data_IF_121566410468
#
_entry.id   IF_121566410468
#
_cell.length_a   1.000
_cell.length_b   1.000
_cell.length_c   1.000
_cell.angle_alpha   90.00
_cell.angle_beta   90.00
_cell.angle_gamma   90.00
#
_symmetry.space_group_name_H-M   'P 1'
#
loop_
_entity.id
_entity.type
_entity.pdbx_description
1 polymer ?
#
# COMPACT_ATOMS: atom_id res chain seq x y z
N UNK A 1 7.43 31.78 33.01
CA UNK A 1 8.36 31.94 31.66
C UNK A 1 7.98 31.44 30.72
N UNK A 2 7.11 32.39 29.90
CA UNK A 2 6.80 31.61 28.14
C UNK A 2 7.65 31.89 27.31
N UNK A 3 8.23 30.83 27.04
CA UNK A 3 9.45 30.47 25.70
C UNK A 3 8.43 31.26 24.40
N UNK A 4 8.43 32.64 24.16
CA UNK A 4 8.44 33.08 23.10
C UNK A 4 9.29 32.84 22.28
N UNK A 5 9.05 31.26 21.69
CA UNK A 5 9.50 31.59 20.76
C UNK A 5 9.72 32.53 19.28
N UNK A 6 10.87 33.45 19.29
CA UNK A 6 10.51 34.26 17.99
C UNK A 6 10.25 34.04 16.59
N UNK A 7 8.93 34.12 15.79
CA UNK A 7 8.45 33.75 14.68
C UNK A 7 8.56 34.99 13.84
N UNK A 8 10.30 34.89 13.40
CA UNK A 8 10.70 35.55 12.61
C UNK A 8 10.16 34.68 11.29
N UNK A 9 9.67 35.55 10.89
CA UNK A 9 8.82 35.37 9.18
C UNK A 9 8.03 34.09 9.00
N UNK A 10 6.68 34.37 9.94
CA UNK A 10 5.30 32.96 9.75
C UNK A 10 4.65 33.95 8.19
N UNK A 11 5.65 33.81 7.11
CA UNK A 11 4.88 34.10 5.87
C UNK A 11 4.03 32.89 5.43
N UNK A 12 2.75 33.25 6.30
CA UNK A 12 1.08 32.97 5.57
C UNK A 12 1.26 33.07 4.26
N UNK A 13 0.88 32.20 3.25
CA UNK A 13 0.53 32.58 1.49
C UNK A 13 -1.08 32.89 2.34
N UNK A 14 -1.06 34.04 1.44
CA UNK A 14 -2.43 35.43 1.01
C UNK A 14 -3.89 33.90 0.89
N UNK A 15 -4.98 34.70 1.25
CA UNK A 15 -5.72 33.61 1.39
C UNK A 15 -6.03 33.38 -0.02
N UNK A 16 -6.08 32.52 -0.60
CA UNK A 16 -6.53 31.54 -2.06
C UNK A 16 -6.20 32.39 -3.09
N UNK A 17 -4.97 32.74 -3.03
CA UNK A 17 -4.77 33.18 -4.48
C UNK A 17 -4.87 32.38 -5.24
N UNK A 18 -5.57 32.14 -6.14
CA UNK A 18 -6.43 31.06 -7.54
C UNK A 18 -6.11 31.93 -8.38
N UNK A 19 -5.78 33.27 -8.56
CA UNK A 19 -5.22 34.75 -9.47
C UNK A 19 -3.83 34.46 -9.91
N UNK A 20 -2.74 33.29 -9.70
CA UNK A 20 -1.70 32.85 -10.36
C UNK A 20 -2.24 31.90 -11.78
N UNK A 21 -3.25 32.29 -12.20
CA UNK A 21 -3.86 31.30 -12.99
C UNK A 21 -2.80 30.75 -14.20
N UNK A 22 -1.35 30.63 -13.53
CA UNK A 22 -0.33 30.11 -14.89
C UNK A 22 0.55 29.18 -13.85
N UNK A 23 -0.05 28.83 -12.79
CA UNK A 23 1.45 28.53 -11.96
C UNK A 23 0.26 26.91 -11.76
N UNK A 24 2.12 25.87 -12.87
CA UNK A 24 1.30 24.30 -12.77
C UNK A 24 1.59 23.21 -11.87
N UNK A 25 1.64 24.04 -10.53
CA UNK A 25 1.42 23.35 -8.85
C UNK A 25 0.22 22.54 -9.07
N UNK A 26 -0.88 23.02 -9.13
CA UNK A 26 -2.33 22.31 -9.15
C UNK A 26 -2.33 20.76 -10.48
N UNK A 27 -2.10 21.14 -11.10
CA UNK A 27 -1.96 20.02 -12.35
C UNK A 27 -0.62 18.79 -11.79
N UNK A 28 0.28 19.67 -11.05
CA UNK A 28 1.11 18.58 -10.27
C UNK A 28 0.34 17.70 -9.56
N UNK A 29 -0.03 18.83 -8.10
CA UNK A 29 -0.84 18.09 -7.71
C UNK A 29 -1.99 16.57 -8.00
N UNK A 30 -2.75 17.22 -8.82
CA UNK A 30 -3.83 16.00 -9.66
C UNK A 30 -3.09 15.15 -9.96
N UNK A 31 -2.04 15.39 -10.86
CA UNK A 31 -1.02 14.24 -11.37
C UNK A 31 -0.11 13.16 -10.30
N UNK A 32 0.02 13.93 -9.11
CA UNK A 32 0.68 12.91 -8.11
C UNK A 32 -0.75 12.36 -7.46
N UNK A 33 -1.79 12.48 -7.25
CA UNK A 33 -3.02 12.33 -6.91
C UNK A 33 -3.36 11.22 -8.08
N UNK A 34 -3.27 11.21 -8.96
CA UNK A 34 -3.95 9.97 -10.23
C UNK A 34 -3.18 8.64 -10.11
N UNK A 35 -0.89 8.99 -9.95
CA UNK A 35 -0.67 7.94 -9.98
C UNK A 35 -0.81 7.26 -8.25
N UNK A 36 -0.54 8.12 -7.92
CA UNK A 36 -1.04 7.68 -6.20
C UNK A 36 -2.52 6.70 -5.95
N UNK A 37 -3.16 6.92 -6.91
CA UNK A 37 -4.69 6.10 -6.62
C UNK A 37 -4.01 5.06 -7.71
N UNK A 38 -3.93 4.73 -8.66
CA UNK A 38 -3.46 3.82 -9.39
C UNK A 38 -2.15 2.91 -8.70
N UNK A 39 -1.52 3.35 -7.93
CA UNK A 39 -0.70 2.53 -7.03
C UNK A 39 -1.47 1.59 -5.68
N UNK A 40 -1.84 2.79 -5.25
CA UNK A 40 -3.00 2.17 -4.18
C UNK A 40 -4.23 0.97 -4.89
N UNK A 41 -4.26 1.19 -5.93
CA UNK A 41 -5.64 0.13 -6.70
C UNK A 41 -4.29 -1.40 -6.80
N UNK A 42 -3.38 -0.70 -6.88
CA UNK A 42 -2.19 -2.50 -7.21
C UNK A 42 -2.00 -3.09 -6.07
N UNK A 43 -1.98 -2.09 -5.12
CA UNK A 43 -1.25 -2.32 -3.61
C UNK A 43 -2.25 -3.43 -3.30
N UNK A 44 -3.86 -2.86 -3.29
CA UNK A 44 -5.15 -3.69 -2.62
C UNK A 44 -5.32 -5.04 -3.32
N UNK A 45 -4.87 -4.95 -4.88
CA UNK A 45 -4.97 -6.13 -5.41
C UNK A 45 -3.85 -7.07 -5.39
N UNK A 46 -2.57 -6.58 -4.84
CA UNK A 46 -1.18 -7.42 -4.25
C UNK A 46 -1.58 -7.70 -3.20
N UNK A 47 -2.50 -7.28 -2.45
CA UNK A 47 -2.59 -7.76 -1.25
C UNK A 47 -3.40 -8.45 -0.93
N UNK A 48 -4.54 -8.67 -1.77
CA UNK A 48 -5.78 -9.49 -2.17
C UNK A 48 -5.19 -10.78 -2.96
N UNK A 49 -4.23 -11.02 -3.42
CA UNK A 49 -3.25 -12.23 -4.00
C UNK A 49 -2.25 -12.93 -3.01
N UNK A 50 -1.66 -12.08 -2.23
CA UNK A 50 -0.31 -12.69 -1.39
C UNK A 50 -0.63 -13.06 -0.05
N UNK A 51 -1.64 -11.95 0.18
CA UNK A 51 -1.82 -11.41 1.99
C UNK A 51 -0.70 -10.35 2.30
N UNK A 52 -1.52 -9.45 3.44
CA UNK A 52 -1.41 -8.84 3.58
C UNK A 52 0.89 -8.86 4.41
N UNK A 53 0.66 -9.78 4.98
CA UNK A 53 2.19 -9.84 5.20
C UNK A 53 2.88 -9.87 4.59
N UNK A 54 2.85 -10.09 3.07
CA UNK A 54 4.13 -10.30 1.91
C UNK A 54 3.52 -9.49 0.68
N UNK A 55 2.31 -8.66 0.35
CA UNK A 55 2.10 -7.82 -0.63
C UNK A 55 2.13 -6.31 -0.30
N UNK A 56 1.83 -6.03 1.13
CA UNK A 56 2.07 -4.67 1.60
C UNK A 56 3.26 -4.49 1.76
N UNK A 57 4.16 -5.27 2.33
CA UNK A 57 5.77 -4.50 2.54
C UNK A 57 6.54 -4.87 1.24
N UNK A 58 5.77 -5.63 0.17
CA UNK A 58 6.81 -6.05 -0.79
C UNK A 58 6.26 -4.74 -2.03
N UNK A 59 5.18 -4.05 -1.88
CA UNK A 59 4.79 -2.73 -2.95
C UNK A 59 5.51 -1.49 -2.07
N UNK A 60 5.11 -1.49 -0.93
CA UNK A 60 5.14 -0.38 0.27
C UNK A 60 6.53 -0.30 0.19
N UNK A 61 7.29 -1.05 0.27
CA UNK A 61 8.85 -1.34 0.15
C UNK A 61 9.45 -0.91 -0.91
N UNK A 62 9.08 -0.98 -1.64
CA UNK A 62 9.30 -1.07 -3.32
C UNK A 62 9.15 0.65 -3.35
N UNK A 63 7.59 1.19 -3.07
CA UNK A 63 7.38 2.52 -3.00
C UNK A 63 8.21 3.03 -1.96
N UNK A 64 9.03 2.99 -0.93
CA UNK A 64 9.97 3.37 0.02
C UNK A 64 11.55 4.02 -1.07
N UNK A 65 11.92 2.99 -1.65
CA UNK A 65 13.43 3.20 -2.21
C UNK A 65 13.03 3.76 -3.67
N UNK A 66 12.03 3.95 -4.08
CA UNK A 66 11.69 4.76 -5.35
C UNK A 66 11.36 6.34 -4.81
N UNK A 67 10.53 6.55 -4.07
CA UNK A 67 9.83 7.31 -3.77
C UNK A 67 11.29 8.33 -2.85
N UNK A 68 12.30 7.22 -2.30
CA UNK A 68 13.27 8.25 -1.50
C UNK A 68 14.29 8.70 -2.91
N UNK A 69 14.55 7.79 -3.41
CA UNK A 69 14.96 8.14 -4.54
C UNK A 69 14.71 9.43 -5.26
N UNK A 70 13.54 9.16 -5.85
CA UNK A 70 13.22 10.68 -6.29
C UNK A 70 12.44 11.68 -5.32
N UNK A 71 12.75 11.54 -4.14
CA UNK A 71 12.35 12.94 -3.30
C UNK A 71 14.25 13.52 -3.39
N UNK A 72 15.29 12.48 -3.36
CA UNK A 72 16.35 13.20 -3.27
C UNK A 72 16.86 13.69 -4.18
N UNK A 73 16.56 13.05 -5.25
CA UNK A 73 16.71 13.83 -6.94
C UNK A 73 16.03 15.38 -6.83
N UNK A 74 14.90 15.60 -6.30
CA UNK A 74 13.89 16.74 -6.34
C UNK A 74 14.83 17.71 -5.02
N UNK A 75 15.34 17.09 -4.10
CA UNK A 75 15.67 18.29 -3.40
C UNK A 75 17.01 17.30 -2.72
N UNK A 76 18.19 17.41 -3.03
CA UNK A 76 19.39 16.72 -3.04
C UNK A 76 20.36 17.05 -1.25
N UNK A 77 18.68 17.10 -0.49
CA UNK A 77 19.52 17.67 0.63
C UNK A 77 20.18 16.49 1.80
N UNK A 78 19.55 15.80 1.42
CA UNK A 78 19.81 13.75 2.38
C UNK A 78 21.18 13.82 2.67
N UNK A 79 22.09 13.25 3.30
CA UNK A 79 23.28 12.49 3.22
C UNK A 79 23.40 11.37 2.49
N UNK A 80 24.06 11.21 1.62
CA UNK A 80 24.27 10.14 0.99
C UNK A 80 24.96 8.58 1.34
N UNK A 81 25.72 8.98 2.51
CA UNK A 81 26.18 8.18 3.55
C UNK A 81 25.82 7.49 4.30
N UNK A 82 23.91 7.72 4.84
CA UNK A 82 22.98 7.09 5.38
C UNK A 82 21.84 6.75 4.02
N UNK A 83 21.17 7.47 3.13
CA UNK A 83 20.44 7.23 2.33
C UNK A 83 21.20 5.94 1.35
N UNK A 84 21.95 5.80 0.90
CA UNK A 84 22.51 4.94 -0.31
C UNK A 84 22.70 3.73 0.80
N UNK A 85 23.22 3.01 1.76
CA UNK A 85 22.78 1.71 2.41
C UNK A 85 21.71 1.55 3.35
N UNK A 86 20.64 2.51 3.36
CA UNK A 86 19.06 2.16 3.45
C UNK A 86 18.53 1.26 2.40
N UNK A 87 18.43 2.17 1.46
CA UNK A 87 18.09 1.87 0.23
C UNK A 87 18.07 0.23 -0.21
N UNK A 88 19.84 0.65 0.15
CA UNK A 88 20.59 -1.31 -0.44
C UNK A 88 19.87 -2.15 0.77
N UNK A 89 19.59 -1.74 1.79
CA UNK A 89 18.99 -2.53 3.12
C UNK A 89 17.98 -2.61 2.70
N UNK A 90 16.90 -1.93 2.47
CA UNK A 90 15.25 -2.18 1.93
C UNK A 90 15.33 -2.99 0.42
N UNK A 91 16.11 -2.71 -0.32
CA UNK A 91 16.21 -3.85 -1.69
C UNK A 91 16.13 -5.44 -0.91
N UNK A 92 17.62 -5.62 -0.05
CA UNK A 92 18.03 -6.61 0.45
C UNK A 92 16.43 -7.32 0.88
N UNK A 93 15.94 -6.10 1.68
CA UNK A 93 14.33 -6.64 2.50
C UNK A 93 13.55 -7.36 1.54
N UNK A 94 13.14 -6.36 0.57
CA UNK A 94 12.15 -6.14 -0.81
C UNK A 94 12.07 -8.07 -1.25
N UNK A 95 13.61 -8.29 -1.70
CA UNK A 95 14.19 -9.46 -2.07
C UNK A 95 13.64 -10.59 -1.43
N UNK A 96 14.16 -10.50 0.08
CA UNK A 96 13.66 -11.93 1.26
C UNK A 96 12.04 -11.95 1.25
N UNK A 97 11.27 -10.56 1.09
CA UNK A 97 9.99 -10.73 0.86
C UNK A 97 9.14 -11.74 -0.32
N UNK A 98 10.38 -11.52 -1.45
CA UNK A 98 9.51 -12.09 -3.23
C UNK A 98 10.49 -13.23 -2.91
N UNK A 99 11.61 -13.66 -1.70
CA UNK A 99 11.69 -15.28 -1.10
C UNK A 99 10.33 -15.65 -0.44
N UNK A 100 10.37 -15.01 0.57
CA UNK A 100 9.28 -15.77 1.38
C UNK A 100 7.89 -15.58 0.55
N UNK A 101 7.28 -15.20 -0.26
CA UNK A 101 6.20 -15.37 -1.10
C UNK A 101 6.53 -16.41 -1.98
N UNK A 102 7.61 -16.87 -2.33
CA UNK A 102 8.05 -17.79 -3.37
C UNK A 102 7.64 -19.21 -2.12
N UNK A 103 8.97 -19.34 -1.80
CA UNK A 103 8.56 -20.45 -0.57
C UNK A 103 7.20 -20.82 0.27
N UNK A 104 6.29 -19.89 0.32
CA UNK A 104 5.14 -20.25 1.53
C UNK A 104 3.96 -20.11 -0.18
N UNK A 105 4.16 -19.63 -1.23
CA UNK A 105 3.06 -20.44 -2.82
C UNK A 105 3.77 -21.73 -3.16
N UNK A 106 4.78 -22.34 -3.09
CA UNK A 106 5.67 -23.66 -2.77
C UNK A 106 4.88 -24.40 -2.04
N UNK A 107 5.07 -24.43 -1.12
CA UNK A 107 4.86 -25.29 0.23
C UNK A 107 2.81 -25.26 0.35
N UNK A 108 2.39 -24.05 -0.10
CA UNK A 108 0.84 -24.27 -0.57
C UNK A 108 0.29 -25.30 -1.48
N UNK A 109 1.10 -25.10 -2.56
CA UNK A 109 1.10 -25.89 -3.95
C UNK A 109 1.36 -27.07 -3.15
N UNK A 110 2.46 -27.83 -2.60
CA UNK A 110 3.03 -28.94 -2.78
C UNK A 110 1.83 -29.95 -2.24
N UNK A 111 1.56 -28.89 -0.71
CA UNK A 111 -0.03 -29.46 -0.45
C UNK A 111 -1.31 -29.56 -1.03
N UNK A 112 -1.43 -28.74 -2.04
CA UNK A 112 -2.76 -28.70 -2.42
C UNK A 112 -2.63 -30.17 -3.54
N UNK A 113 -1.54 -30.52 -3.93
CA UNK A 113 -1.11 -31.73 -4.57
C UNK A 113 -1.53 -33.23 -3.90
N UNK A 114 -0.69 -33.12 -2.48
CA UNK A 114 -0.79 -34.04 -1.68
C UNK A 114 -2.25 -34.34 -1.58
N UNK A 115 -2.91 -33.74 -1.21
CA UNK A 115 -4.71 -33.62 -0.66
C UNK A 115 -5.19 -34.65 -2.18
N UNK A 116 -4.80 -34.04 -3.15
CA UNK A 116 -5.65 -34.92 -4.57
C UNK A 116 -4.85 -36.02 -4.88
N UNK A 117 -3.91 -36.39 -4.48
CA UNK A 117 -3.47 -37.79 -4.29
C UNK A 117 -4.42 -38.78 -3.68
N UNK A 118 -4.40 -38.17 -2.36
CA UNK A 118 -4.88 -38.98 -1.23
C UNK A 118 -6.49 -39.53 -1.05
N UNK A 119 -7.49 -38.56 -2.26
CA UNK A 119 -8.72 -38.37 -1.96
C UNK A 119 -9.04 -40.00 -3.06
N UNK A 120 -7.88 -40.97 -3.50
CA UNK A 120 -8.18 -42.19 -4.18
C UNK A 120 -8.26 -43.13 -3.57
N UNK A 121 -7.84 -43.16 -2.51
CA UNK A 121 -8.32 -44.91 -1.08
C UNK A 121 -8.92 -44.33 -0.02
N UNK A 122 -9.49 -44.92 0.27
CA UNK A 122 -10.48 -45.01 1.45
C UNK A 122 -11.43 -44.57 1.74
N UNK A 123 -12.71 -45.65 1.86
CA UNK A 123 -13.88 -46.27 1.78
C UNK A 123 -14.25 -46.30 3.73
N UNK A 124 -15.67 -45.38 3.98
CA UNK A 124 -16.60 -46.19 5.20
C UNK A 124 -15.87 -45.64 6.83
N UNK A 125 -16.92 -44.90 6.99
CA UNK A 125 -17.80 -44.83 8.35
C UNK A 125 -16.94 -43.95 9.85
N UNK A 126 -17.80 -42.85 9.21
CA UNK A 126 -18.56 -42.24 11.01
C UNK A 126 -18.11 -42.02 12.45
N UNK A 127 -18.40 -40.54 12.33
CA UNK A 127 -18.69 -39.31 13.80
C UNK A 127 -17.25 -39.08 13.70
N UNK A 128 -17.97 -37.53 13.89
CA UNK A 128 -18.96 -36.96 14.79
C UNK A 128 -18.52 -36.78 16.63
N UNK A 129 -17.93 -35.55 16.86
CA UNK A 129 -17.72 -34.45 17.28
C UNK A 129 -16.62 -33.48 17.39
N UNK A 130 -16.22 -32.42 17.57
CA UNK A 130 -15.72 -31.27 18.00
C UNK A 130 -16.06 -30.06 17.80
N UNK A 131 -17.44 -29.50 18.05
CA UNK A 131 -17.78 -28.21 17.47
C UNK A 131 -17.45 -27.42 18.67
N UNK A 132 -16.26 -26.21 19.03
CA UNK A 132 -16.19 -25.10 19.99
C UNK A 132 -15.16 -24.50 19.44
N UNK A 133 -15.80 -23.03 19.68
CA UNK A 133 -14.96 -21.72 18.98
C UNK A 133 -14.33 -21.49 17.71
N UNK A 134 -15.53 -21.64 16.84
CA UNK A 134 -15.76 -20.83 15.85
C UNK A 134 -16.68 -19.37 15.73
N UNK A 135 -16.65 -19.06 16.30
CA UNK A 135 -17.26 -17.25 16.85
C UNK A 135 -16.63 -16.15 17.25
N UNK A 136 -15.67 -15.58 16.24
CA UNK A 136 -15.30 -14.04 16.02
C UNK A 136 -14.19 -13.80 15.12
N UNK A 137 -15.13 -13.15 14.30
CA UNK A 137 -14.67 -12.73 12.97
C UNK A 137 -15.31 -12.71 11.63
N UNK A 138 -16.30 -13.59 12.01
CA UNK A 138 -17.19 -13.95 11.18
C UNK A 138 -18.54 -12.60 10.87
N UNK A 139 -18.36 -11.33 10.64
CA UNK A 139 -19.57 -10.65 10.45
C UNK A 139 -19.02 -9.67 9.68
N UNK A 140 -18.60 -10.19 7.92
CA UNK A 140 -19.15 -8.96 6.79
C UNK A 140 -18.77 -9.28 5.81
N UNK A 141 -18.64 -10.44 5.29
CA UNK A 141 -18.83 -11.13 3.75
C UNK A 141 -19.62 -12.19 3.39
N UNK A 142 -21.00 -12.08 4.01
CA UNK A 142 -22.26 -13.05 2.66
C UNK A 142 -22.73 -12.34 1.89
N UNK A 143 -22.36 -12.06 1.05
CA UNK A 143 -22.58 -11.52 -0.43
C UNK A 143 -22.04 -12.36 -1.45
N UNK A 144 -22.60 -13.23 -1.68
CA UNK A 144 -22.12 -14.16 -2.95
C UNK A 144 -20.96 -14.94 -3.21
N UNK A 145 -20.85 -15.78 -3.34
CA UNK A 145 -19.63 -17.02 -3.50
C UNK A 145 -19.69 -16.84 -5.00
N UNK A 146 -18.59 -15.59 -5.59
CA UNK A 146 -18.33 -15.84 -6.72
C UNK A 146 -17.15 -16.64 -7.05
N UNK A 147 -17.33 -17.54 -7.67
CA UNK A 147 -16.57 -18.63 -7.97
C UNK A 147 -15.19 -18.49 -8.35
N UNK A 148 -14.06 -18.98 -6.89
CA UNK A 148 -12.83 -18.86 -6.77
C UNK A 148 -11.98 -18.53 -7.71
N UNK A 149 -11.50 -17.11 -8.67
CA UNK A 149 -10.88 -17.19 -9.80
C UNK A 149 -9.64 -18.04 -9.86
N UNK A 150 -9.59 -18.60 -11.06
CA UNK A 150 -7.96 -19.00 -11.62
C UNK A 150 -6.96 -18.52 -10.73
N UNK A 151 -6.33 -19.07 -10.09
CA UNK A 151 -5.14 -18.42 -9.17
C UNK A 151 -4.16 -17.52 -9.94
N UNK A 152 -3.37 -16.72 -9.86
CA UNK A 152 -2.79 -15.73 -10.33
C UNK A 152 -1.25 -16.62 -10.32
N UNK A 153 -0.98 -16.47 -11.58
CA UNK A 153 0.60 -17.05 -11.35
C UNK A 153 1.58 -16.09 -10.50
N UNK A 154 2.59 -16.75 -9.69
CA UNK A 154 3.71 -15.93 -8.96
C UNK A 154 4.05 -14.94 -9.91
N UNK A 155 4.58 -14.69 -11.11
CA UNK A 155 4.68 -13.71 -12.05
C UNK A 155 3.54 -12.88 -12.07
N UNK A 156 2.62 -12.90 -12.51
CA UNK A 156 1.83 -12.08 -12.21
C UNK A 156 1.67 -11.28 -10.54
N UNK A 157 1.29 -12.10 -9.71
CA UNK A 157 1.85 -11.37 -8.15
C UNK A 157 2.66 -10.52 -8.13
N UNK A 158 3.97 -11.01 -8.41
CA UNK A 158 4.99 -9.91 -8.07
C UNK A 158 5.26 -8.96 -9.34
N UNK A 159 4.85 -8.89 -10.83
CA UNK A 159 4.30 -7.55 -11.43
C UNK A 159 3.94 -6.86 -11.37
N UNK A 160 2.39 -6.88 -10.81
CA UNK A 160 1.63 -6.07 -9.56
C UNK A 160 2.01 -5.71 -8.68
N UNK A 161 2.79 -6.50 -7.78
CA UNK A 161 3.42 -5.45 -6.76
C UNK A 161 4.25 -4.96 -6.82
N UNK A 162 4.89 -4.87 -7.55
CA UNK A 162 6.39 -4.23 -8.45
C UNK A 162 5.89 -3.10 -8.68
N UNK A 163 5.14 -3.49 -10.06
CA UNK A 163 4.44 -2.06 -10.91
C UNK A 163 3.49 -0.73 -9.99
N UNK A 164 3.12 -1.25 -8.78
CA UNK A 164 2.44 -0.57 -7.76
C UNK A 164 2.97 0.37 -7.06
N UNK A 165 4.59 -0.65 -6.66
CA UNK A 165 5.60 0.19 -5.44
C UNK A 165 6.11 0.86 -6.38
N UNK A 166 6.65 0.78 -7.66
CA UNK A 166 7.34 1.95 -8.24
C UNK A 166 6.24 2.91 -8.91
N UNK A 167 5.20 2.72 -8.89
CA UNK A 167 4.33 3.74 -8.85
C UNK A 167 3.81 5.00 -7.88
N UNK A 168 3.88 4.16 -6.86
CA UNK A 168 3.77 4.79 -5.63
C UNK A 168 4.85 5.46 -5.17
N UNK A 169 6.27 5.39 -5.75
CA UNK A 169 7.09 6.38 -5.14
C UNK A 169 6.93 7.19 -6.18
N UNK A 170 7.33 7.14 -7.53
CA UNK A 170 6.55 8.06 -8.34
C UNK A 170 5.23 9.23 -8.17
N UNK A 171 4.61 9.15 -7.66
CA UNK A 171 3.58 9.40 -6.98
C UNK A 171 4.09 10.92 -6.52
N UNK A 172 5.21 10.51 -5.76
CA UNK A 172 6.20 11.69 -5.16
C UNK A 172 6.44 12.71 -6.06
N UNK A 173 6.73 12.23 -7.30
CA UNK A 173 6.89 13.25 -8.17
C UNK A 173 6.16 14.38 -7.72
N UNK A 174 4.77 14.28 -8.07
CA UNK A 174 3.75 15.24 -8.13
C UNK A 174 3.81 15.74 -6.86
N UNK A 175 3.78 15.60 -5.82
CA UNK A 175 3.85 16.00 -4.61
C UNK A 175 5.01 17.24 -4.53
N UNK A 176 6.39 17.05 -4.22
CA UNK A 176 7.06 17.26 -4.50
C UNK A 176 7.03 18.62 -5.54
N UNK A 177 6.91 18.53 -7.10
CA UNK A 177 6.57 19.14 -7.69
C UNK A 177 5.68 20.06 -7.41
N UNK A 178 4.69 19.97 -6.76
CA UNK A 178 3.60 21.02 -6.52
C UNK A 178 3.95 21.60 -5.16
N UNK A 179 4.60 21.18 -4.52
CA UNK A 179 5.02 22.14 -3.22
C UNK A 179 6.27 22.65 -3.04
N UNK A 180 7.39 22.48 -4.83
CA UNK A 180 8.65 23.14 -4.85
C UNK A 180 8.48 24.61 -5.41
N UNK A 181 8.75 25.80 -5.24
CA UNK A 181 9.37 27.32 -6.29
C UNK A 181 9.66 26.44 -7.58
N UNK A 182 9.08 27.39 -8.59
CA UNK A 182 7.82 28.00 -8.51
C UNK A 182 6.80 28.01 -8.37
N UNK A 183 6.26 26.56 -8.13
CA UNK A 183 4.78 26.31 -8.03
C UNK A 183 4.46 25.60 -6.45
N UNK A 184 4.41 27.04 -6.12
CA UNK A 184 4.48 26.53 -4.30
C UNK A 184 2.67 26.80 -3.96
N UNK A 185 1.90 25.60 -3.90
CA UNK A 185 0.88 25.10 -3.38
C UNK A 185 1.34 25.45 -1.74
N UNK A 186 0.08 25.88 -1.07
CA UNK A 186 0.11 24.80 0.59
C UNK A 186 -0.10 23.85 0.76
N UNK A 187 -0.05 23.06 1.95
CA UNK A 187 -0.53 21.86 2.02
C UNK A 187 -1.91 21.65 1.89
N UNK A 188 -2.58 22.35 2.74
CA UNK A 188 -4.49 22.95 2.21
C UNK A 188 -4.05 22.47 0.75
N UNK A 189 -3.83 23.49 -0.27
CA UNK A 189 -4.03 23.51 -1.46
C UNK A 189 -3.67 21.89 -2.56
N UNK A 190 -2.22 21.56 -2.09
CA UNK A 190 -1.58 20.48 -2.50
C UNK A 190 -2.74 18.98 -2.28
N UNK A 191 -3.17 18.94 -0.49
CA UNK A 191 -4.10 17.75 -0.78
C UNK A 191 -5.29 18.15 -1.28
N UNK A 192 -5.70 18.96 -1.48
CA UNK A 192 -7.12 19.33 -2.22
C UNK A 192 -7.02 19.12 -3.43
N UNK A 193 -6.04 19.53 -4.36
CA UNK A 193 -5.67 19.32 -6.23
C UNK A 193 -5.74 17.28 -5.96
N UNK A 194 -4.47 17.19 -4.88
CA UNK A 194 -4.40 15.91 -4.73
C UNK A 194 -5.64 15.08 -4.87
N UNK A 195 -6.75 14.79 -3.78
CA UNK A 195 -7.82 14.06 -3.78
C UNK A 195 -8.68 14.69 -4.77
N UNK A 196 -8.38 15.45 -5.31
CA UNK A 196 -9.36 15.87 -6.72
C UNK A 196 -8.95 14.85 -7.85
N UNK A 197 -7.49 14.81 -8.03
CA UNK A 197 -7.22 13.86 -8.90
C UNK A 197 -7.37 12.33 -8.33
N UNK A 198 -7.40 12.04 -6.64
CA UNK A 198 -7.63 10.67 -6.94
C UNK A 198 -9.15 10.30 -7.15
N UNK A 199 -10.12 11.34 -6.87
CA UNK A 199 -11.44 11.24 -7.14
C UNK A 199 -11.80 10.60 -8.25
N UNK A 200 -10.98 12.46 -9.58
CA UNK A 200 -11.48 11.96 -10.50
C UNK A 200 -10.84 10.94 -11.52
N UNK A 201 -9.67 10.24 -10.75
CA UNK A 201 -9.22 9.13 -11.39
C UNK A 201 -9.67 7.81 -11.04
N UNK A 202 -10.65 8.00 -9.90
CA UNK A 202 -11.23 7.09 -9.54
C UNK A 202 -12.47 6.40 -10.37
N UNK A 203 -13.15 7.42 -11.06
CA UNK A 203 -14.24 6.98 -12.30
C UNK A 203 -13.63 6.49 -13.53
N UNK A 204 -12.90 6.70 -13.79
CA UNK A 204 -11.90 6.12 -14.40
C UNK A 204 -11.36 4.61 -14.54
N UNK A 205 -10.73 4.37 -13.18
CA UNK A 205 -9.91 3.51 -12.93
C UNK A 205 -10.76 2.30 -12.76
N UNK A 206 -12.16 2.68 -11.90
CA UNK A 206 -12.95 1.42 -11.86
C UNK A 206 -13.74 1.10 -12.82
N UNK A 207 -14.21 1.42 -13.97
CA UNK A 207 -14.52 0.54 -14.79
C UNK A 207 -13.43 0.02 -15.74
N UNK A 208 -12.45 0.34 -16.11
CA UNK A 208 -11.14 -0.20 -16.72
C UNK A 208 -10.81 -1.63 -15.49
N UNK A 209 -10.89 -1.38 -14.51
CA UNK A 209 -10.33 -2.97 -13.81
C UNK A 209 -11.62 -3.85 -13.62
N UNK A 210 -12.57 -3.50 -13.60
CA UNK A 210 -14.16 -4.29 -14.06
C UNK A 210 -13.75 -5.00 -14.92
N UNK A 211 -13.68 -4.03 -16.18
CA UNK A 211 -13.17 -4.30 -17.88
C UNK A 211 -12.32 -5.50 -17.67
N UNK A 212 -11.48 -5.11 -17.40
CA UNK A 212 -10.29 -5.73 -17.31
C UNK A 212 -9.56 -6.29 -15.46
N UNK A 213 -10.02 -7.08 -15.45
CA UNK A 213 -9.85 -7.98 -13.45
C UNK A 213 -8.29 -8.19 -13.92
N UNK A 214 -7.12 -7.50 -13.23
CA UNK A 214 -5.81 -7.74 -13.07
C UNK A 214 -6.08 -8.91 -12.10
N UNK A 215 -6.55 -9.64 -11.58
CA UNK A 215 -6.33 -10.93 -10.59
C UNK A 215 -6.57 -11.96 -11.81
N UNK A 216 -7.00 -11.24 -12.58
CA UNK A 216 -7.75 -12.29 -13.90
C UNK A 216 -8.77 -12.92 -13.56
N UNK A 217 -9.57 -13.18 -14.79
CA UNK A 217 -10.91 -13.86 -14.93
C UNK A 217 -11.25 -13.14 -16.32
N UNK A 218 -12.68 -13.46 -16.22
CA UNK A 218 -13.74 -12.64 -17.47
C UNK A 218 -13.62 -11.39 -17.24
N UNK A 219 -13.99 -10.31 -18.26
CA UNK A 219 -13.92 -9.10 -17.61
C UNK A 219 -15.69 -8.51 -17.50
N UNK A 220 -16.32 -7.46 -16.51
CA UNK A 220 -17.47 -7.61 -16.47
C UNK A 220 -18.00 -6.32 -16.69
N UNK A 221 -19.10 -5.89 -16.98
CA UNK A 221 -20.00 -4.52 -17.52
C UNK A 221 -20.12 -4.05 -16.12
N UNK A 222 -20.01 -2.32 -16.02
CA UNK A 222 -19.59 -1.73 -14.95
C UNK A 222 -20.84 -1.61 -14.40
N UNK A 223 -22.02 -1.64 -14.99
CA UNK A 223 -23.39 -1.58 -14.51
C UNK A 223 -24.02 -2.49 -13.19
N UNK A 224 -23.54 -3.78 -13.57
CA UNK A 224 -23.89 -4.62 -12.51
C UNK A 224 -22.94 -4.58 -11.45
N UNK A 225 -21.84 -4.39 -11.04
CA UNK A 225 -21.53 -4.02 -9.72
C UNK A 225 -21.53 -2.75 -9.44
N UNK A 226 -22.10 -1.54 -10.37
CA UNK A 226 -22.62 -0.33 -9.35
C UNK A 226 -24.22 -0.80 -8.64
N UNK A 227 -24.91 -1.66 -9.40
CA UNK A 227 -26.00 -2.32 -8.80
C UNK A 227 -26.04 -3.08 -7.33
N UNK A 228 -24.68 -3.58 -7.18
CA UNK A 228 -24.48 -4.76 -6.44
C UNK A 228 -23.87 -3.66 -5.28
N UNK A 229 -23.47 -2.87 -5.71
CA UNK A 229 -23.05 -1.53 -4.53
C UNK A 229 -24.32 -1.16 -3.42
N UNK A 230 -25.27 -1.28 -4.16
CA UNK A 230 -26.40 -0.17 -3.05
C UNK A 230 -27.22 -1.77 -2.11
N UNK A 231 -26.69 -3.16 -2.61
CA UNK A 231 -26.95 -4.00 -1.86
C UNK A 231 -26.30 -4.57 -0.79
N UNK A 232 -24.87 -3.55 -0.41
CA UNK A 232 -24.15 -4.17 -0.01
C UNK A 232 -24.64 -3.42 1.59
N UNK A 233 -24.11 -4.24 2.95
CA UNK A 233 -24.68 -3.76 4.06
C UNK A 233 -23.84 -2.64 4.11
N UNK A 234 -24.28 -1.66 5.25
CA UNK A 234 -24.15 -0.41 5.72
C UNK A 234 -22.95 -0.34 6.84
N UNK A 235 -22.38 -1.21 7.12
CA UNK A 235 -21.40 -1.40 7.86
C UNK A 235 -20.12 -1.15 7.15
N UNK A 236 -20.21 -2.03 5.80
CA UNK A 236 -19.40 -2.46 5.41
C UNK A 236 -19.05 -1.14 4.78
N UNK A 237 -20.05 -0.04 3.70
CA UNK A 237 -19.66 0.84 3.49
C UNK A 237 -19.15 2.07 4.39
N UNK A 238 -19.29 1.90 5.87
CA UNK A 238 -19.31 2.56 6.69
C UNK A 238 -17.58 2.33 7.11
N UNK A 239 -17.43 1.13 6.89
CA UNK A 239 -15.97 0.39 7.32
C UNK A 239 -14.84 0.85 6.66
N UNK A 240 -15.35 0.89 5.07
CA UNK A 240 -14.30 1.54 3.84
C UNK A 240 -14.83 2.91 4.07
N UNK A 241 -15.24 3.98 4.20
CA UNK A 241 -15.41 5.42 4.50
C UNK A 241 -14.15 5.60 5.55
N UNK A 242 -14.46 4.81 6.73
CA UNK A 242 -13.20 5.33 7.93
C UNK A 242 -11.72 4.56 7.47
N UNK A 243 -11.86 3.30 6.41
CA UNK A 243 -10.44 3.33 6.03
C UNK A 243 -9.59 4.42 5.11
N UNK A 244 -10.65 5.12 3.88
CA UNK A 244 -10.30 6.13 3.23
C UNK A 244 -10.16 6.99 4.38
N UNK A 245 -10.92 7.38 5.18
CA UNK A 245 -10.48 8.62 6.01
C UNK A 245 -9.43 8.60 6.67
N UNK A 246 -8.82 7.56 7.32
CA UNK A 246 -7.68 7.34 7.86
C UNK A 246 -6.64 7.52 6.92
N UNK A 247 -6.58 7.19 5.97
CA UNK A 247 -5.88 7.45 4.34
C UNK A 247 -5.23 8.85 4.15
N UNK A 248 -6.72 9.04 4.18
CA UNK A 248 -6.74 10.63 3.56
C UNK A 248 -5.93 11.52 4.89
N UNK A 249 -6.63 11.35 5.94
CA UNK A 249 -5.86 12.17 7.42
C UNK A 249 -4.55 11.59 7.44
N UNK A 250 -3.61 10.42 7.09
CA UNK A 250 -2.52 10.41 7.37
C UNK A 250 -1.93 10.99 6.07
N UNK A 251 -2.05 11.13 4.78
CA UNK A 251 -1.52 11.64 3.67
C UNK A 251 -1.62 13.11 4.09
N UNK A 252 -2.89 13.94 4.81
CA UNK A 252 -2.71 15.32 4.85
C UNK A 252 -1.61 15.40 6.04
N UNK A 253 -1.26 14.90 7.11
CA UNK A 253 -0.14 14.77 8.16
C UNK A 253 1.09 14.53 7.64
N UNK A 254 1.12 14.07 6.28
CA UNK A 254 2.38 13.78 5.58
C UNK A 254 3.08 14.96 4.57
N UNK A 255 1.82 15.82 4.14
CA UNK A 255 1.72 16.79 3.57
C UNK A 255 2.18 18.24 4.63
N UNK A 256 1.52 18.06 5.72
CA UNK A 256 1.95 19.04 7.01
C UNK A 256 3.50 18.63 7.27
N UNK A 257 3.81 17.67 7.81
CA UNK A 257 5.09 17.36 7.80
C UNK A 257 6.45 17.68 6.97
N UNK A 258 6.43 17.47 5.57
CA UNK A 258 6.83 18.08 4.53
C UNK A 258 7.57 19.60 4.22
N UNK A 259 7.05 20.42 5.33
CA UNK A 259 7.32 22.23 5.20
C UNK A 259 8.21 22.03 6.63
N UNK A 260 7.98 20.82 7.58
CA UNK A 260 8.95 21.14 8.80
C UNK A 260 10.02 20.12 8.46
N UNK A 261 9.95 19.11 7.20
CA UNK A 261 11.12 17.89 7.83
C UNK A 261 11.36 17.78 6.20
N UNK A 262 12.78 17.40 5.60
CA UNK A 262 12.45 17.09 4.01
C UNK A 262 11.93 16.51 3.79
N UNK A 263 11.11 16.24 2.52
CA UNK A 263 10.50 15.25 1.73
C UNK A 263 10.56 13.75 1.97
N UNK A 264 12.17 13.23 1.81
CA UNK A 264 12.80 12.27 2.26
C UNK A 264 13.10 11.63 3.45
N UNK A 265 12.67 12.25 4.92
CA UNK A 265 12.37 11.66 6.09
C UNK A 265 10.91 11.72 6.10
N UNK A 266 9.84 12.99 5.60
CA UNK A 266 9.05 12.37 5.77
C UNK A 266 8.23 11.64 5.01
N UNK A 267 8.26 11.51 4.36
CA UNK A 267 8.38 9.91 3.44
C UNK A 267 8.62 8.80 3.85
N UNK A 268 9.85 8.59 4.49
CA UNK A 268 10.66 7.71 5.46
C UNK A 268 9.18 6.88 6.59
N UNK A 269 8.97 8.23 7.15
CA UNK A 269 8.44 7.79 8.32
C UNK A 269 6.91 7.24 7.81
N UNK A 270 6.39 7.69 6.71
CA UNK A 270 5.37 7.26 5.88
C UNK A 270 5.34 5.60 5.20
N UNK A 271 6.54 5.69 5.68
CA UNK A 271 6.71 4.16 4.85
C UNK A 271 6.85 2.98 6.02
N UNK A 272 7.00 3.08 7.39
CA UNK A 272 7.04 2.65 8.62
C UNK A 272 5.72 1.36 8.34
N UNK A 273 4.55 1.50 7.93
CA UNK A 273 3.67 1.12 8.07
C UNK A 273 3.67 -0.38 7.77
N UNK A 274 4.58 -0.85 7.01
CA UNK A 274 5.31 -1.76 6.63
C UNK A 274 5.31 -3.08 7.55
N UNK A 275 6.01 -2.85 8.43
CA UNK A 275 6.62 -3.04 9.59
C UNK A 275 5.15 -3.82 10.82
N UNK A 276 4.19 -3.16 10.90
CA UNK A 276 2.98 -3.09 11.57
C UNK A 276 2.29 -4.41 10.72
N UNK A 277 2.34 -4.29 9.45
CA UNK A 277 1.63 -4.80 8.05
C UNK A 277 1.89 -5.80 8.27
N UNK A 278 3.02 -6.16 8.40
CA UNK A 278 4.12 -7.87 8.36
C UNK A 278 3.58 -8.52 10.17
N UNK A 279 3.47 -7.73 11.20
CA UNK A 279 3.40 -8.19 11.67
C UNK A 279 1.80 -8.71 12.39
N UNK A 280 0.79 -7.79 12.09
CA UNK A 280 -0.08 -7.80 11.74
C UNK A 280 -0.89 -8.90 11.05
N UNK A 281 -0.66 -9.13 9.66
CA UNK A 281 -1.05 -10.08 9.01
C UNK A 281 -0.21 -11.72 9.25
N UNK A 282 0.93 -11.51 10.15
CA UNK A 282 1.43 -12.70 10.63
C UNK A 282 0.67 -13.46 11.92
N UNK A 283 0.76 -12.58 13.19
CA UNK A 283 -0.01 -12.81 14.60
C UNK A 283 -1.15 -12.70 14.58
N UNK A 284 -2.33 -11.86 13.63
CA UNK A 284 -3.61 -11.56 14.30
C UNK A 284 -4.34 -12.36 12.66
N UNK A 285 -4.10 -12.23 11.65
CA UNK A 285 -4.60 -12.98 10.40
C UNK A 285 -3.87 -14.37 10.69
N UNK A 286 -2.49 -14.87 11.09
CA UNK A 286 -2.29 -16.12 11.27
C UNK A 286 -1.78 -16.62 9.71
N UNK A 287 -1.32 -15.46 8.49
CA UNK A 287 -1.31 -15.82 7.26
C UNK A 287 -0.19 -16.60 7.02
N UNK A 288 0.31 -17.53 8.02
CA UNK A 288 1.88 -18.38 7.88
C UNK A 288 1.20 -19.42 8.49
N UNK A 289 -0.16 -19.57 9.71
CA UNK A 289 -0.49 -20.73 10.03
C UNK A 289 -0.74 -21.80 8.97
N UNK A 290 0.78 -23.04 9.67
CA UNK A 290 0.98 -24.24 9.30
C UNK A 290 1.83 -24.19 7.88
N UNK A 291 2.68 -23.31 7.64
CA UNK A 291 3.89 -23.21 7.15
C UNK A 291 5.34 -23.58 7.85
N UNK A 292 6.32 -23.93 6.69
CA UNK A 292 7.23 -24.93 7.41
C UNK A 292 7.86 -23.95 8.45
N UNK A 293 8.94 -24.53 9.03
CA UNK A 293 10.12 -23.38 9.89
C UNK A 293 10.99 -22.60 9.48
N UNK A 294 11.29 -22.95 8.09
CA UNK A 294 12.16 -22.04 7.01
C UNK A 294 10.99 -20.54 6.47
N UNK A 295 10.05 -21.18 6.49
CA UNK A 295 9.21 -19.54 6.10
C UNK A 295 8.57 -19.01 7.31
N UNK A 296 8.60 -19.60 8.40
CA UNK A 296 8.86 -18.70 9.59
C UNK A 296 10.10 -18.18 9.71
N UNK A 297 10.97 -18.55 9.90
CA UNK A 297 12.66 -17.84 10.17
C UNK A 297 12.81 -16.93 9.33
N UNK A 298 12.24 -16.52 8.05
CA UNK A 298 12.32 -15.62 6.96
C UNK A 298 10.92 -14.25 7.71
N UNK A 299 10.18 -14.28 8.42
CA UNK A 299 9.52 -13.17 8.51
C UNK A 299 10.48 -12.58 9.72
N UNK A 300 11.24 -12.75 10.81
CA UNK A 300 11.55 -11.79 11.97
C UNK A 300 12.76 -11.23 10.76
N UNK A 301 13.56 -11.98 10.04
CA UNK A 301 14.91 -11.48 8.97
C UNK A 301 14.11 -9.89 8.14
N UNK A 302 13.49 -10.31 7.56
CA UNK A 302 11.74 -9.43 7.13
C UNK A 302 11.89 -8.08 7.82
N UNK A 303 11.60 -8.32 9.22
CA UNK A 303 11.30 -6.98 9.85
C UNK A 303 12.51 -6.23 10.61
N UNK A 304 13.82 -7.19 10.47
CA UNK A 304 15.09 -6.37 10.64
C UNK A 304 15.90 -5.67 9.59
N UNK A 305 15.32 -6.41 8.75
CA UNK A 305 15.89 -5.46 7.40
C UNK A 305 15.00 -4.11 6.89
N UNK A 306 14.15 -4.38 7.36
CA UNK A 306 12.95 -3.28 7.14
C UNK A 306 12.93 -1.96 7.96
N UNK A 307 13.31 -2.68 9.08
CA UNK A 307 13.46 -1.24 10.48
C UNK A 307 14.73 -0.99 10.29
N UNK A 308 15.94 -1.80 9.83
CA UNK A 308 17.11 -1.25 9.75
C UNK A 308 16.66 -0.35 8.58
N UNK A 309 16.60 -0.78 7.44
CA UNK A 309 16.55 0.08 5.97
C UNK A 309 15.83 1.98 6.68
N UNK A 310 14.73 1.52 7.17
CA UNK A 310 13.86 2.44 7.88
C UNK A 310 14.65 3.68 8.55
N UNK A 311 15.38 3.33 9.66
CA UNK A 311 16.56 4.13 10.26
C UNK A 311 17.84 4.59 9.92
N UNK A 312 18.18 3.99 8.90
CA UNK A 312 19.00 4.59 7.90
C UNK A 312 18.77 5.69 6.90
N UNK A 313 17.47 5.10 6.31
CA UNK A 313 17.20 6.23 5.67
C UNK A 313 16.08 7.70 6.49
N UNK A 314 15.92 7.49 7.54
CA UNK A 314 15.61 8.37 8.44
C UNK A 314 16.62 9.24 9.15
N UNK A 315 17.87 8.67 9.07
CA UNK A 315 19.08 9.22 9.71
C UNK A 315 19.65 10.12 8.17
N UNK A 316 19.24 9.70 7.15
CA UNK A 316 19.40 10.12 6.27
C UNK A 316 18.85 11.99 5.70
N UNK A 317 18.34 12.06 6.60
CA UNK A 317 17.76 13.77 6.10
C UNK A 317 18.04 14.88 7.38
#
# INVERSE_FOLDING_TARGET
>A
MVLVVDQGKQQYPAPLDTRRAGNPGYLWGMFGGVVWNLANILLCKGIGMMGNAIGFPLCVGLGMVTGAVVAYVQDPKSDLSFLVPGVLVALCGISTVGLLSYRKDQEVFRRAGSSSSDESEVDGTVSQETAASAEESAESADCAEAAKPPRASMLRKLVVCITGGLLLGFSNIGVGKATSDPCLLSPYANQTYFSLGVFLSSLVMLPLITACPIEGGAGTNFCPILRGYRAVPLKCHLLSMLGGFILCSGFFFFNLGNKSMNLTISYCIGQSAPLVGILWGTFFFKEFAGTSAGVWGLVPVVCVLFATAIALIAAAG
#
